data_IF_389865740631
#
_entry.id   IF_389865740631
#
_cell.length_a   1.000
_cell.length_b   1.000
_cell.length_c   1.000
_cell.angle_alpha   90.00
_cell.angle_beta   90.00
_cell.angle_gamma   90.00
#
_symmetry.space_group_name_H-M   'P 1'
#
loop_
_entity.id
_entity.type
_entity.pdbx_description
1 polymer ?
#
# COMPACT_ATOMS: atom_id res chain seq x y z
N UNK A 1 2.70 6.53 10.56
CA UNK A 1 3.04 7.88 10.91
C UNK A 1 1.41 9.04 10.63
N UNK A 2 1.09 9.67 11.66
CA UNK A 2 -0.07 10.44 11.31
C UNK A 2 0.02 12.04 10.40
N UNK A 3 -0.55 11.89 9.13
CA UNK A 3 -0.59 13.09 8.24
C UNK A 3 -1.52 13.89 8.40
N UNK A 4 -1.18 15.31 8.39
CA UNK A 4 -1.72 16.27 8.81
C UNK A 4 -2.77 16.89 7.39
N UNK A 5 -2.19 16.36 6.09
CA UNK A 5 -2.90 16.45 5.39
C UNK A 5 -3.73 15.47 4.57
N UNK A 6 -4.43 15.85 3.47
CA UNK A 6 -5.40 14.62 2.72
C UNK A 6 -5.08 14.89 1.22
N UNK A 7 -4.74 13.61 0.32
CA UNK A 7 -4.05 13.95 -0.78
C UNK A 7 -5.30 13.05 -1.48
N UNK A 8 -5.62 13.55 -3.16
CA UNK A 8 -6.60 13.31 -4.28
C UNK A 8 -5.57 13.16 -5.44
N UNK A 9 -6.48 12.15 -6.31
CA UNK A 9 -5.44 11.84 -7.63
C UNK A 9 -7.00 11.28 -8.37
N UNK A 10 -6.51 11.41 -9.72
CA UNK A 10 -6.75 10.12 -10.78
C UNK A 10 -6.32 8.82 -10.56
N UNK A 11 -7.45 8.05 -9.96
CA UNK A 11 -6.10 6.25 -9.47
C UNK A 11 -6.61 5.56 -10.82
N UNK A 12 -7.50 5.79 -11.82
CA UNK A 12 -7.80 5.37 -12.91
C UNK A 12 -6.74 5.55 -14.30
N UNK A 13 -6.64 5.03 -15.16
CA UNK A 13 -5.82 5.38 -16.42
C UNK A 13 -6.53 6.61 -17.05
N UNK A 14 -5.31 7.29 -17.37
CA UNK A 14 -5.19 8.82 -18.43
C UNK A 14 -6.25 7.79 -19.91
N UNK A 15 -7.44 9.08 -20.67
CA UNK A 15 -8.21 8.47 -21.10
C UNK A 15 -9.15 8.66 -21.22
N UNK A 16 -10.38 8.84 -22.33
CA UNK A 16 -12.20 8.42 -22.23
C UNK A 16 -11.83 7.14 -21.56
N UNK A 17 -13.01 7.04 -20.87
CA UNK A 17 -13.61 5.66 -20.30
C UNK A 17 -15.03 5.81 -19.21
N UNK A 18 -15.74 4.33 -19.64
CA UNK A 18 -16.85 4.63 -18.89
C UNK A 18 -16.67 5.28 -17.72
N UNK A 19 -16.05 4.82 -16.75
CA UNK A 19 -15.64 5.04 -15.30
C UNK A 19 -14.60 5.43 -15.26
N UNK A 20 -14.29 6.24 -14.05
CA UNK A 20 -12.76 6.99 -13.38
C UNK A 20 -13.01 7.15 -12.07
N UNK A 21 -12.09 6.59 -11.58
CA UNK A 21 -11.74 6.64 -10.36
C UNK A 21 -10.77 7.79 -10.01
N UNK A 22 -11.72 8.61 -8.77
CA UNK A 22 -10.72 9.65 -8.20
C UNK A 22 -10.86 9.16 -6.41
N UNK A 23 -9.31 9.16 -6.18
CA UNK A 23 -9.25 8.35 -4.76
C UNK A 23 -8.63 9.65 -3.90
N UNK A 24 -9.26 9.60 -2.69
CA UNK A 24 -8.82 10.62 -1.66
C UNK A 24 -8.55 10.13 -0.52
N UNK A 25 -7.44 10.35 0.10
CA UNK A 25 -6.69 9.81 1.85
C UNK A 25 -6.83 10.92 2.61
N UNK A 26 -6.76 10.40 3.81
CA UNK A 26 -6.68 11.62 5.30
C UNK A 26 -7.59 11.86 5.77
N UNK A 27 -7.23 12.47 6.80
CA UNK A 27 -7.74 13.26 7.77
C UNK A 27 -9.19 13.93 7.82
N UNK A 28 -9.36 14.50 6.27
CA UNK A 28 -9.92 15.55 5.95
C UNK A 28 -11.14 14.57 5.06
N UNK A 29 -11.03 13.78 4.32
CA UNK A 29 -12.08 12.33 3.55
C UNK A 29 -13.41 12.48 4.34
N UNK A 30 -13.62 12.38 5.33
CA UNK A 30 -15.40 12.58 5.84
C UNK A 30 -15.84 13.92 5.74
N UNK A 31 -15.36 15.21 6.23
CA UNK A 31 -15.56 16.26 5.92
C UNK A 31 -15.35 16.87 4.36
N UNK A 32 -15.04 15.98 3.25
CA UNK A 32 -14.76 16.02 2.05
C UNK A 32 -16.40 15.31 1.54
N UNK A 33 -16.42 14.05 1.73
CA UNK A 33 -17.78 13.70 1.01
C UNK A 33 -18.39 14.20 1.90
N UNK A 34 -18.94 14.50 2.55
CA UNK A 34 -20.28 15.55 2.74
C UNK A 34 -20.36 16.85 1.83
N UNK A 35 -19.32 17.44 1.77
CA UNK A 35 -19.26 18.57 1.20
C UNK A 35 -19.35 18.52 -0.04
N UNK A 36 -19.03 17.19 -1.02
CA UNK A 36 -18.91 17.17 -2.26
C UNK A 36 -20.72 16.63 -2.51
N UNK A 37 -21.49 15.81 -1.28
CA UNK A 37 -22.16 14.89 -1.73
C UNK A 37 -23.41 16.07 -0.91
N UNK A 38 -23.48 16.87 -0.48
CA UNK A 38 -24.47 17.88 0.09
C UNK A 38 -25.26 17.22 0.90
N UNK A 39 -24.54 15.45 1.89
CA UNK A 39 -25.27 14.59 2.54
C UNK A 39 -25.20 14.73 4.18
N UNK A 40 -25.88 14.75 4.75
CA UNK A 40 -25.91 15.17 6.41
C UNK A 40 -24.87 14.24 7.12
N UNK A 41 -24.79 12.73 6.58
CA UNK A 41 -24.30 11.70 7.89
C UNK A 41 -22.92 11.41 6.28
N UNK A 42 -22.06 10.66 6.59
CA UNK A 42 -21.43 9.62 6.06
C UNK A 42 -22.09 8.50 5.68
N UNK A 43 -21.25 8.06 4.30
CA UNK A 43 -22.13 6.80 3.96
C UNK A 43 -21.47 5.17 5.06
N UNK A 44 -22.28 4.55 5.13
CA UNK A 44 -21.76 3.40 5.53
C UNK A 44 -20.35 2.88 5.05
N UNK A 45 -19.39 2.42 5.27
CA UNK A 45 -17.62 2.38 5.08
C UNK A 45 -18.22 1.01 4.55
N UNK A 46 -17.55 1.17 3.01
CA UNK A 46 -17.43 -0.38 2.36
C UNK A 46 -19.33 -0.71 1.15
N UNK A 47 -20.19 0.46 2.01
CA UNK A 47 -21.37 0.12 0.95
C UNK A 47 -20.76 1.26 -0.41
N UNK A 48 -21.56 0.72 -0.87
CA UNK A 48 -21.58 1.67 -2.50
C UNK A 48 -22.56 2.99 -2.74
N UNK A 49 -22.56 3.88 -2.66
CA UNK A 49 -23.57 4.70 -2.79
C UNK A 49 -23.98 5.41 -3.90
N UNK A 50 -24.80 5.43 -4.97
CA UNK A 50 -24.87 6.21 -5.73
C UNK A 50 -25.85 7.70 -5.45
N UNK A 51 -24.98 8.82 -5.89
CA UNK A 51 -25.06 10.19 -5.20
C UNK A 51 -24.77 11.60 -6.52
N UNK A 52 -25.62 12.31 -6.23
CA UNK A 52 -24.55 13.78 -7.30
C UNK A 52 -23.62 14.15 -6.35
N UNK A 53 -22.81 14.73 -6.83
CA UNK A 53 -21.63 15.21 -6.63
C UNK A 53 -21.49 16.51 -7.18
N UNK A 54 -21.17 17.94 -5.92
CA UNK A 54 -21.68 19.21 -6.57
C UNK A 54 -20.05 20.00 -5.76
N UNK A 55 -19.78 20.93 -6.40
CA UNK A 55 -19.46 22.19 -6.62
C UNK A 55 -19.26 22.44 -4.83
N UNK A 56 -18.78 22.26 -3.74
CA UNK A 56 -18.78 23.14 -2.54
C UNK A 56 -19.84 24.03 -2.18
N UNK A 57 -18.77 25.05 -3.11
CA UNK A 57 -19.51 26.83 -2.40
C UNK A 57 -20.61 27.08 -3.79
N UNK A 58 -20.73 26.76 -4.47
CA UNK A 58 -21.39 26.81 -5.95
C UNK A 58 -22.95 25.94 -5.71
N UNK A 59 -22.74 24.83 -5.15
CA UNK A 59 -23.73 23.76 -5.37
C UNK A 59 -23.95 22.92 -6.93
N UNK A 60 -23.17 23.49 -7.49
CA UNK A 60 -23.17 22.83 -9.30
C UNK A 60 -22.92 21.63 -9.54
N UNK A 61 -23.36 20.43 -10.30
CA UNK A 61 -23.68 19.82 -10.19
C UNK A 61 -22.03 19.11 -10.92
N UNK A 62 -21.55 18.28 -10.21
CA UNK A 62 -19.95 17.84 -10.88
C UNK A 62 -20.44 16.54 -12.19
N UNK A 63 -20.88 16.21 -11.27
CA UNK A 63 -21.11 14.53 -12.12
C UNK A 63 -22.33 13.66 -11.08
N UNK A 64 -22.59 12.67 -11.82
CA UNK A 64 -23.39 11.15 -10.82
C UNK A 64 -22.72 9.91 -10.88
N UNK A 65 -22.40 9.62 -10.11
CA UNK A 65 -21.77 8.70 -9.44
C UNK A 65 -21.51 7.74 -8.55
N UNK A 66 -20.95 6.77 -8.25
CA UNK A 66 -20.85 6.08 -7.09
C UNK A 66 -19.36 6.36 -5.94
N UNK A 67 -20.19 6.48 -4.64
CA UNK A 67 -19.42 7.05 -3.78
C UNK A 67 -19.09 5.25 -3.21
N UNK A 68 -17.61 5.06 -2.38
CA UNK A 68 -17.07 4.28 -1.77
C UNK A 68 -16.32 5.34 -0.30
N UNK A 69 -16.59 4.54 0.68
CA UNK A 69 -16.15 5.14 1.82
C UNK A 69 -15.35 3.93 2.53
N UNK A 70 -13.68 4.15 2.71
CA UNK A 70 -13.40 3.28 3.80
C UNK A 70 -12.72 3.78 4.79
N UNK A 71 -13.53 3.69 6.44
CA UNK A 71 -12.72 4.17 7.40
C UNK A 71 -11.27 3.08 7.96
N UNK A 72 -10.20 4.19 7.80
CA UNK A 72 -9.16 4.00 8.32
C UNK A 72 -9.00 3.18 10.14
N UNK A 73 -8.64 1.94 10.18
CA UNK A 73 -7.14 1.05 9.37
C UNK A 73 -7.58 0.28 8.41
N UNK A 74 -8.86 0.13 8.01
CA UNK A 74 -9.76 -0.90 7.43
C UNK A 74 -9.59 0.02 5.48
N UNK A 75 -8.57 0.25 5.16
CA UNK A 75 -8.45 1.38 3.31
C UNK A 75 -6.80 0.52 3.04
N UNK A 76 -6.89 1.03 1.80
CA UNK A 76 -5.69 1.01 1.19
C UNK A 76 -4.03 1.41 1.59
N UNK A 77 -4.40 3.04 2.31
CA UNK A 77 -3.57 3.30 3.02
C UNK A 77 -3.62 3.30 4.30
N UNK A 78 -4.51 2.90 5.38
CA UNK A 78 -4.45 2.62 6.44
C UNK A 78 -5.09 4.40 7.27
N UNK A 79 -5.33 5.26 5.92
CA UNK A 79 -6.14 6.34 6.62
C UNK A 79 -7.62 6.13 5.98
N UNK A 80 -8.61 7.06 6.44
CA UNK A 80 -9.67 7.06 5.79
C UNK A 80 -9.55 7.79 4.36
N UNK A 81 -10.06 6.51 3.81
CA UNK A 81 -10.03 7.02 1.89
C UNK A 81 -11.31 7.08 1.46
N UNK A 82 -11.60 7.71 -0.06
CA UNK A 82 -12.82 8.24 -0.72
C UNK A 82 -12.40 7.94 -1.60
N UNK A 83 -13.10 6.91 -2.21
CA UNK A 83 -13.10 6.99 -4.10
C UNK A 83 -14.90 7.15 -4.33
N UNK A 84 -14.25 8.23 -5.69
CA UNK A 84 -14.99 8.27 -6.33
C UNK A 84 -15.16 8.02 -7.56
N UNK A 85 -15.97 7.28 -7.96
CA UNK A 85 -16.23 6.74 -9.05
C UNK A 85 -17.07 7.61 -10.33
N UNK A 86 -16.32 8.37 -11.36
CA UNK A 86 -17.37 9.36 -12.08
C UNK A 86 -17.15 9.02 -13.10
N UNK A 87 -17.73 9.85 -14.44
CA UNK A 87 -17.76 9.57 -15.76
C UNK A 87 -16.08 10.10 -16.41
N UNK A 88 -15.64 8.85 -17.31
CA UNK A 88 -14.29 9.34 -17.68
C UNK A 88 -14.04 10.08 -18.67
N UNK A 89 -14.88 11.40 -18.56
CA UNK A 89 -14.71 12.47 -19.47
C UNK A 89 -13.83 13.67 -19.06
N UNK A 90 -13.13 14.09 -19.80
CA UNK A 90 -11.67 14.54 -19.65
C UNK A 90 -12.20 16.18 -18.75
N UNK A 91 -13.46 16.52 -19.41
CA UNK A 91 -14.31 17.78 -18.77
C UNK A 91 -14.75 17.40 -17.04
N UNK A 92 -15.33 16.13 -16.81
CA UNK A 92 -15.66 16.10 -15.55
C UNK A 92 -14.72 15.59 -14.65
N UNK A 93 -13.42 14.93 -15.05
CA UNK A 93 -12.08 14.74 -14.03
C UNK A 93 -11.56 16.15 -14.06
N UNK A 94 -11.96 16.88 -14.73
CA UNK A 94 -10.58 18.18 -14.70
C UNK A 94 -11.91 19.37 -13.16
N UNK A 95 -13.10 19.03 -14.00
CA UNK A 95 -13.94 19.81 -12.57
C UNK A 95 -13.92 19.04 -11.43
N UNK A 96 -14.21 18.00 -11.30
CA UNK A 96 -14.12 17.59 -9.85
C UNK A 96 -12.47 17.66 -9.09
N UNK A 97 -11.73 17.66 -10.04
CA UNK A 97 -10.21 17.85 -9.08
C UNK A 97 -9.82 19.40 -9.07
N UNK A 98 -10.58 20.10 -9.54
CA UNK A 98 -10.61 21.63 -9.60
C UNK A 98 -11.88 22.00 -8.35
N UNK A 99 -12.60 21.42 -8.41
CA UNK A 99 -13.18 21.62 -7.13
C UNK A 99 -12.49 20.73 -5.67
N UNK A 100 -12.41 19.80 -5.97
CA UNK A 100 -11.03 19.32 -4.49
C UNK A 100 -10.11 19.95 -4.57
N UNK A 101 -9.20 20.67 -5.46
CA UNK A 101 -8.40 21.85 -5.13
C UNK A 101 -8.52 22.62 -4.41
N UNK A 102 -9.89 23.40 -4.37
CA UNK A 102 -10.42 24.46 -3.54
C UNK A 102 -10.63 24.08 -1.82
N UNK A 103 -10.51 22.86 -1.67
CA UNK A 103 -11.05 22.34 -0.23
C UNK A 103 -9.53 22.83 0.57
N UNK A 104 -9.66 23.34 1.84
CA UNK A 104 -8.73 23.70 2.98
C UNK A 104 -7.95 22.25 3.14
N UNK A 105 -6.61 22.04 3.52
CA UNK A 105 -5.93 21.01 4.15
C UNK A 105 -6.05 20.04 2.69
N UNK A 106 -6.69 20.20 1.43
CA UNK A 106 -6.15 19.12 0.42
C UNK A 106 -5.00 19.58 -0.84
N UNK A 107 -4.52 18.58 -1.00
CA UNK A 107 -3.62 18.46 -2.30
C UNK A 107 -3.56 17.81 -3.13
N UNK A 108 -2.69 17.71 -4.24
CA UNK A 108 -3.05 16.93 -5.33
C UNK A 108 -1.36 15.82 -4.81
N UNK A 109 -2.44 14.62 -4.75
CA UNK A 109 -0.96 13.18 -4.66
C UNK A 109 0.61 13.82 -5.56
N UNK A 110 1.62 12.67 -4.77
CA UNK A 110 2.46 13.29 -5.43
C UNK A 110 2.78 11.41 -5.80
N UNK A 111 3.48 11.02 -6.91
CA UNK A 111 3.58 10.01 -8.00
C UNK A 111 4.27 8.95 -6.86
N UNK A 112 3.30 7.49 -6.78
CA UNK A 112 2.92 6.58 -5.74
C UNK A 112 3.03 6.95 -4.03
N UNK A 113 2.47 8.03 -4.05
CA UNK A 113 2.39 8.60 -2.40
C UNK A 113 0.75 7.72 -1.95
N UNK A 114 0.12 7.25 -2.60
CA UNK A 114 -1.46 5.98 -1.53
C UNK A 114 -0.46 5.41 -1.18
N UNK A 115 0.76 4.53 -2.26
CA UNK A 115 1.38 3.01 -1.82
C UNK A 115 2.43 3.95 -0.75
N UNK A 116 3.11 4.89 -0.66
CA UNK A 116 3.89 4.94 0.07
C UNK A 116 3.26 5.45 1.74
N UNK A 117 2.11 6.04 1.66
CA UNK A 117 1.62 5.54 2.69
C UNK A 117 0.98 4.50 3.37
N UNK A 118 0.15 3.81 2.41
CA UNK A 118 0.33 2.45 2.72
C UNK A 118 1.14 1.56 3.35
N UNK A 119 2.55 1.90 2.91
CA UNK A 119 3.81 1.44 3.86
C UNK A 119 4.29 1.76 4.85
N UNK A 120 4.04 3.23 5.19
CA UNK A 120 4.21 3.87 6.21
C UNK A 120 3.19 3.76 7.55
N UNK A 121 1.91 2.76 6.97
CA UNK A 121 1.06 2.79 7.72
C UNK A 121 0.83 1.13 8.28
N UNK A 122 2.06 0.58 7.86
CA UNK A 122 2.27 -1.37 8.05
C UNK A 122 0.87 -1.66 6.87
N UNK A 123 0.20 -1.72 5.96
CA UNK A 123 -0.02 -1.97 5.53
C UNK A 123 0.13 -3.05 4.31
N UNK A 124 1.18 -2.86 4.01
CA UNK A 124 2.27 -3.55 3.09
C UNK A 124 3.66 -3.08 3.25
N UNK A 125 4.59 -3.88 3.07
CA UNK A 125 6.22 -3.85 3.13
C UNK A 125 6.89 -3.46 1.56
N UNK A 126 7.92 -3.27 1.58
CA UNK A 126 8.58 -2.97 0.26
C UNK A 126 8.77 -3.90 -0.61
N UNK A 127 8.08 -5.18 -0.29
CA UNK A 127 8.38 -5.70 -1.51
C UNK A 127 7.61 -6.12 -1.78
N UNK A 128 5.86 -5.99 -1.29
CA UNK A 128 4.53 -5.79 -1.63
C UNK A 128 4.25 -4.79 -2.28
N UNK A 129 5.09 -3.60 -2.18
CA UNK A 129 4.70 -1.90 -2.76
C UNK A 129 5.67 -2.37 -4.16
N UNK A 130 6.70 -2.99 -4.29
CA UNK A 130 7.31 -3.28 -5.44
C UNK A 130 6.39 -4.51 -6.42
N UNK A 131 5.95 -5.33 -5.80
CA UNK A 131 5.08 -6.35 -6.83
C UNK A 131 3.62 -5.39 -7.66
N UNK A 132 2.87 -4.39 -6.16
CA UNK A 132 2.24 -3.90 -6.73
C UNK A 132 2.56 -3.04 -8.13
N UNK A 133 3.72 -2.21 -8.01
CA UNK A 133 4.21 -1.66 -9.31
C UNK A 133 4.62 -2.42 -10.48
N UNK A 134 5.19 -3.59 -10.44
CA UNK A 134 5.62 -4.25 -10.97
C UNK A 134 4.33 -5.30 -11.78
N UNK A 135 3.09 -5.68 -10.77
CA UNK A 135 1.98 -6.04 -11.34
C UNK A 135 1.04 -4.85 -12.10
N UNK A 136 1.21 -3.44 -12.51
CA UNK A 136 0.40 -2.31 -12.97
C UNK A 136 1.39 -2.45 -14.25
N UNK A 137 2.64 -2.38 -14.17
CA UNK A 137 2.92 -2.52 -15.88
C UNK A 137 3.36 -3.66 -16.51
N UNK A 138 2.62 -4.84 -15.96
CA UNK A 138 3.34 -6.14 -16.55
C UNK A 138 2.06 -6.11 -17.71
N UNK A 139 3.29 -6.88 -18.86
CA UNK A 139 2.89 -6.84 -20.24
C UNK A 139 2.63 -8.56 -20.43
N UNK A 140 3.35 -9.28 -19.48
CA UNK A 140 2.88 -10.88 -19.91
C UNK A 140 2.52 -11.32 -18.95
N UNK A 141 1.43 -12.33 -18.82
CA UNK A 141 0.83 -13.29 -18.27
C UNK A 141 2.36 -13.93 -16.87
N UNK A 142 3.83 -14.41 -17.22
CA UNK A 142 4.80 -14.66 -16.22
C UNK A 142 5.32 -13.29 -15.77
N UNK A 143 4.88 -12.10 -15.69
CA UNK A 143 5.25 -10.66 -14.82
C UNK A 143 4.47 -10.73 -14.15
N UNK A 144 3.08 -10.74 -14.99
CA UNK A 144 1.67 -10.62 -13.99
C UNK A 144 1.77 -11.86 -12.93
N UNK A 145 1.57 -12.98 -13.04
CA UNK A 145 1.77 -14.01 -11.73
C UNK A 145 3.54 -13.77 -10.74
N UNK A 146 4.45 -13.29 -11.43
CA UNK A 146 5.48 -13.26 -10.23
C UNK A 146 5.11 -12.07 -9.58
N UNK A 147 4.71 -10.81 -10.16
CA UNK A 147 4.07 -9.55 -9.78
C UNK A 147 3.28 -9.92 -8.40
N UNK A 148 2.00 -10.55 -8.81
CA UNK A 148 1.01 -10.93 -7.79
C UNK A 148 1.61 -11.78 -6.50
N UNK A 149 2.90 -12.98 -6.86
CA UNK A 149 3.12 -13.66 -5.54
C UNK A 149 4.56 -12.51 -4.89
N UNK A 150 4.72 -11.25 -5.08
CA UNK A 150 5.77 -10.66 -4.66
C UNK A 150 4.54 -9.75 -3.57
N UNK A 151 3.75 -9.23 -4.28
CA UNK A 151 2.30 -8.29 -3.65
C UNK A 151 1.59 -9.16 -2.54
N UNK A 152 1.53 -10.58 -2.63
CA UNK A 152 1.07 -11.29 -1.44
C UNK A 152 2.15 -11.70 -0.18
N UNK A 153 3.28 -11.21 -0.52
CA UNK A 153 3.80 -10.97 0.75
C UNK A 153 4.74 -12.43 0.97
N UNK A 154 4.71 -13.47 -0.13
CA UNK A 154 5.36 -14.32 -0.09
C UNK A 154 6.70 -14.65 0.03
N UNK A 155 7.57 -13.16 -0.51
CA UNK A 155 9.07 -13.44 -0.56
C UNK A 155 9.17 -12.98 0.93
N UNK A 156 8.19 -11.65 1.92
CA UNK A 156 8.15 -10.92 2.68
C UNK A 156 8.42 -12.54 3.77
N UNK A 157 7.74 -13.41 3.94
CA UNK A 157 7.57 -14.34 4.72
C UNK A 157 9.13 -15.09 4.57
N UNK A 158 9.67 -15.43 3.20
CA UNK A 158 10.71 -15.88 2.89
C UNK A 158 11.76 -15.41 3.85
N UNK A 159 12.14 -13.92 3.76
CA UNK A 159 12.87 -13.61 4.48
C UNK A 159 12.67 -12.83 5.49
N UNK A 160 11.44 -12.91 6.64
CA UNK A 160 11.38 -13.03 7.56
C UNK A 160 11.58 -14.24 8.17
N UNK A 161 11.22 -15.22 7.67
CA UNK A 161 12.24 -16.78 8.33
C UNK A 161 13.69 -16.66 8.42
N UNK A 162 14.19 -16.14 7.89
CA UNK A 162 15.65 -15.99 7.46
C UNK A 162 16.20 -14.89 8.42
N UNK A 163 15.62 -13.85 8.49
CA UNK A 163 16.20 -12.79 9.72
C UNK A 163 15.72 -13.97 11.16
N UNK A 164 14.83 -14.44 11.08
CA UNK A 164 14.47 -15.08 12.57
C UNK A 164 15.54 -16.35 12.78
N UNK A 165 15.65 -16.85 11.78
CA UNK A 165 17.21 -17.71 11.76
C UNK A 165 18.46 -17.02 12.58
N UNK A 166 18.68 -16.01 11.77
CA UNK A 166 20.14 -14.68 11.78
C UNK A 166 19.58 -14.50 12.99
N UNK A 167 18.64 -13.84 13.79
CA UNK A 167 18.43 -13.40 15.25
C UNK A 167 18.52 -14.34 15.67
N UNK A 168 18.15 -15.78 16.01
CA UNK A 168 18.71 -16.86 16.90
C UNK A 168 19.80 -17.40 17.12
N UNK A 169 20.69 -17.00 15.80
CA UNK A 169 21.89 -17.59 15.83
C UNK A 169 22.75 -16.18 16.42
N UNK A 170 22.70 -15.22 16.26
CA UNK A 170 23.21 -13.83 17.01
C UNK A 170 22.80 -13.95 18.85
N UNK A 171 21.30 -14.71 19.06
CA UNK A 171 21.22 -14.60 20.42
C UNK A 171 22.30 -15.85 20.83
N UNK A 172 22.29 -16.95 20.60
CA UNK A 172 23.25 -18.10 21.09
C UNK A 172 25.14 -17.30 21.04
N UNK A 173 25.52 -16.93 20.08
CA UNK A 173 26.70 -16.01 20.03
C UNK A 173 26.49 -14.89 21.13
N UNK A 174 25.64 -14.22 21.32
CA UNK A 174 25.52 -13.32 22.43
C UNK A 174 25.42 -13.59 23.85
N UNK A 175 24.65 -14.75 24.07
CA UNK A 175 24.87 -15.69 25.51
C UNK A 175 26.32 -16.25 25.83
N UNK A 176 27.32 -16.70 25.11
CA UNK A 176 28.02 -16.92 24.97
C UNK A 176 29.40 -15.83 25.64
N UNK A 177 28.98 -14.70 24.80
CA UNK A 177 30.17 -13.43 25.45
C UNK A 177 29.38 -12.89 26.51
N UNK A 178 28.35 -13.01 27.18
CA UNK A 178 27.89 -12.21 28.19
C UNK A 178 28.03 -12.90 29.69
N UNK A 179 28.24 -14.07 29.33
CA UNK A 179 28.00 -14.97 30.17
C UNK A 179 29.25 -15.91 30.61
N UNK A 180 30.42 -15.74 29.93
CA UNK A 180 31.78 -16.21 29.83
C UNK A 180 32.33 -16.57 31.43
N UNK A 181 31.79 -15.75 32.16
CA UNK A 181 32.10 -16.16 33.52
C UNK A 181 31.00 -17.05 34.23
N UNK A 182 30.06 -17.42 34.01
CA UNK A 182 28.83 -18.19 34.75
C UNK A 182 28.74 -19.68 33.88
N UNK A 183 28.09 -20.39 34.67
CA UNK A 183 28.14 -22.28 34.15
C UNK A 183 27.36 -22.69 32.84
N UNK A 184 27.49 -21.77 32.11
CA UNK A 184 26.19 -21.69 30.68
C UNK A 184 27.10 -23.36 29.78
N UNK A 185 26.58 -24.52 29.51
CA UNK A 185 26.72 -25.03 28.87
C UNK A 185 27.39 -24.85 27.51
N UNK A 186 28.50 -25.32 27.49
CA UNK A 186 30.27 -24.29 27.01
C UNK A 186 29.41 -24.91 25.00
N UNK A 187 28.65 -25.63 24.99
CA UNK A 187 27.97 -25.87 23.56
C UNK A 187 27.19 -25.17 22.71
N UNK A 188 26.95 -23.96 24.06
CA UNK A 188 25.61 -23.03 23.07
C UNK A 188 25.82 -22.10 22.08
N UNK A 189 27.32 -21.57 21.99
CA UNK A 189 27.99 -21.04 20.70
C UNK A 189 28.11 -22.13 19.57
N UNK A 190 28.18 -23.30 19.82
CA UNK A 190 28.32 -24.38 18.78
C UNK A 190 27.11 -24.57 18.45
N UNK A 191 25.61 -24.31 18.65
CA UNK A 191 24.59 -24.71 17.91
C UNK A 191 24.66 -23.09 16.95
N UNK A 192 24.89 -21.90 16.81
CA UNK A 192 25.16 -20.85 15.74
C UNK A 192 25.99 -21.33 14.37
N UNK A 193 26.72 -21.99 14.20
CA UNK A 193 27.99 -22.36 13.33
C UNK A 193 26.53 -23.10 12.13
N UNK A 194 26.28 -24.24 12.65
CA UNK A 194 25.08 -25.29 12.06
C UNK A 194 24.16 -24.46 10.88
N UNK A 195 23.56 -23.26 12.07
CA UNK A 195 22.49 -22.72 11.62
C UNK A 195 22.55 -21.42 10.69
N UNK A 196 23.57 -21.12 10.66
CA UNK A 196 24.31 -19.89 9.77
C UNK A 196 24.36 -20.66 8.50
N UNK A 197 25.32 -21.91 8.37
CA UNK A 197 25.88 -23.02 7.45
C UNK A 197 24.48 -23.16 6.61
N UNK A 198 23.79 -23.66 7.21
CA UNK A 198 22.13 -24.31 6.25
C UNK A 198 21.43 -22.88 6.11
N UNK A 199 21.63 -21.77 6.53
CA UNK A 199 20.83 -20.12 6.46
C UNK A 199 21.38 -20.29 5.03
N UNK A 200 23.07 -19.97 5.01
CA UNK A 200 23.70 -19.24 3.72
C UNK A 200 23.43 -20.21 2.37
N UNK A 201 23.06 -21.80 2.81
CA UNK A 201 22.72 -22.98 1.71
C UNK A 201 21.20 -22.33 1.32
N UNK A 202 20.71 -21.70 2.19
CA UNK A 202 19.08 -21.62 1.69
C UNK A 202 19.01 -20.33 0.74
N UNK A 203 20.08 -19.56 1.31
CA UNK A 203 20.41 -18.60 0.36
C UNK A 203 21.32 -18.52 -0.96
N UNK A 204 21.85 -19.45 -0.90
CA UNK A 204 22.60 -19.94 -2.48
C UNK A 204 21.89 -20.71 -3.54
N UNK A 205 20.95 -21.21 -2.65
CA UNK A 205 19.80 -22.11 -3.31
C UNK A 205 18.91 -21.11 -4.14
N UNK A 206 18.75 -20.13 -3.14
CA UNK A 206 17.02 -18.99 -3.54
C UNK A 206 17.95 -17.85 -4.90
N UNK A 207 19.41 -17.93 -4.71
CA UNK A 207 20.17 -16.94 -5.55
C UNK A 207 20.58 -17.85 -7.15
N UNK A 208 20.67 -18.88 -6.74
CA UNK A 208 21.03 -19.80 -8.02
C UNK A 208 19.88 -20.40 -8.92
N UNK A 209 18.69 -19.93 -8.93
CA UNK A 209 17.36 -20.36 -9.70
C UNK A 209 17.76 -19.28 -10.94
N UNK A 210 19.06 -18.49 -10.86
CA UNK A 210 19.46 -18.18 -12.48
C UNK A 210 18.77 -16.92 -12.76
N UNK A 211 18.79 -16.14 -11.93
CA UNK A 211 18.29 -14.92 -12.39
C UNK A 211 16.72 -14.86 -13.00
N UNK A 212 16.01 -15.93 -12.79
CA UNK A 212 14.90 -16.10 -13.38
C UNK A 212 14.05 -14.91 -13.52
N UNK A 213 13.81 -14.56 -12.17
CA UNK A 213 13.09 -13.24 -11.84
C UNK A 213 13.48 -11.77 -12.02
N UNK A 214 14.88 -11.70 -12.63
CA UNK A 214 15.46 -10.53 -13.72
C UNK A 214 15.11 -10.87 -15.05
N UNK A 215 15.02 -11.96 -15.61
CA UNK A 215 14.41 -12.01 -17.02
C UNK A 215 12.89 -12.14 -17.12
N UNK A 216 11.96 -11.91 -16.08
CA UNK A 216 10.88 -11.90 -16.14
C UNK A 216 10.83 -10.13 -16.26
N UNK A 217 11.32 -9.68 -15.27
CA UNK A 217 11.11 -7.92 -15.13
C UNK A 217 11.56 -7.36 -16.08
#
# INVERSE_FOLDING_TARGET
>A
MSYADTIYALSSGKGRAGVSVIRLSGPRTGAVILKLTQKKALPAPREAQLCWFVEPDTGVRLDRGLLLYFLGPKSFTGEDVAEFHIHGGRAVITGFLAALSKLQGLRSAQPGEFTRRAFDNGKMDLTAAEGLADLINAETEAQRRQALRLMDGRLADLYEGWRSEIISAMAYLEADIDFADEEIPSDVADQAGPMVKALTHKIEQHIGDGFKGERIR
#
